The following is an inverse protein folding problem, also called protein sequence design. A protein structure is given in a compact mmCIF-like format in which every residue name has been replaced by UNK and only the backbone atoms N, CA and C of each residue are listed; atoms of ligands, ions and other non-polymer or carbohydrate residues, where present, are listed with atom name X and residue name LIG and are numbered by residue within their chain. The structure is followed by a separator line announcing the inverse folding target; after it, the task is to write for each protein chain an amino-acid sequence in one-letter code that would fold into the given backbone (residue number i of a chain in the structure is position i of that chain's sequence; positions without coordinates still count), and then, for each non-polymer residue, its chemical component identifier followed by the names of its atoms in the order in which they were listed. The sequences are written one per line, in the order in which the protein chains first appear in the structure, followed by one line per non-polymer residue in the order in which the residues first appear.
data_IF_553551689937
#
_entry.id   IF_553551689937
#
_cell.length_a   1.000
_cell.length_b   1.000
_cell.length_c   1.000
_cell.angle_alpha   90.00
_cell.angle_beta   90.00
_cell.angle_gamma   90.00
#
_symmetry.space_group_name_H-M   'P 1'
#
loop_
_entity.id
_entity.type
_entity.pdbx_description
1 polymer ?
#
# COMPACT_ATOMS: atom_id res chain seq x y z
N UNK A 1 6.47 2.61 -10.61
CA UNK A 1 6.89 3.26 -9.49
C UNK A 1 6.74 2.68 -8.08
N UNK A 2 7.79 2.31 -7.36
CA UNK A 2 7.61 1.67 -6.06
C UNK A 2 7.57 3.06 -5.25
N UNK A 3 6.24 3.46 -4.49
CA UNK A 3 5.81 4.06 -3.26
C UNK A 3 6.10 3.68 -2.07
N UNK A 4 7.18 4.52 -1.38
CA UNK A 4 6.77 4.03 0.05
C UNK A 4 6.76 5.04 0.85
N UNK A 5 5.27 4.23 1.75
CA UNK A 5 4.36 5.27 2.10
C UNK A 5 4.48 5.49 3.66
N UNK A 6 4.95 6.69 4.11
CA UNK A 6 4.97 6.65 5.76
C UNK A 6 3.89 7.31 6.22
N UNK A 7 3.34 6.79 7.65
CA UNK A 7 1.68 7.03 7.74
C UNK A 7 1.44 8.53 7.91
N UNK A 8 2.21 9.73 7.24
CA UNK A 8 2.17 11.11 6.35
C UNK A 8 1.81 10.98 5.48
N UNK A 9 2.17 10.06 4.13
CA UNK A 9 2.67 10.18 3.18
C UNK A 9 1.14 9.67 2.26
N UNK A 10 -0.25 9.20 2.98
CA UNK A 10 -1.61 9.12 2.81
C UNK A 10 -2.61 10.03 3.22
N UNK A 11 -3.42 10.84 2.60
CA UNK A 11 -4.47 11.73 2.87
C UNK A 11 -5.51 10.86 2.49
N UNK A 12 -6.07 10.49 3.50
CA UNK A 12 -7.86 10.06 3.71
C UNK A 12 -8.83 11.18 3.87
N UNK A 13 -9.45 11.48 2.30
CA UNK A 13 -10.47 12.10 2.43
C UNK A 13 -12.01 12.20 2.07
N UNK A 14 -12.92 12.50 2.80
CA UNK A 14 -14.28 12.20 2.17
C UNK A 14 -14.66 12.24 0.78
N UNK A 15 -15.49 11.45 0.02
CA UNK A 15 -16.00 11.79 -1.05
C UNK A 15 -17.34 11.88 -1.63
N UNK A 16 -17.84 12.08 -2.18
CA UNK A 16 -18.93 12.71 -2.30
C UNK A 16 -19.72 11.58 -3.61
N UNK A 17 -19.05 10.98 -4.21
CA UNK A 17 -18.48 10.27 -5.28
C UNK A 17 -18.84 9.01 -4.64
N UNK A 18 -19.71 8.01 -5.08
CA UNK A 18 -19.88 6.71 -4.43
C UNK A 18 -18.76 5.65 -5.25
N UNK A 19 -18.33 6.14 -5.97
CA UNK A 19 -17.47 5.34 -7.20
C UNK A 19 -16.07 5.96 -7.88
N UNK A 20 -14.77 5.20 -7.99
CA UNK A 20 -13.85 5.96 -8.36
C UNK A 20 -13.34 4.98 -9.55
N UNK A 21 -13.11 5.79 -10.80
CA UNK A 21 -12.29 4.95 -12.20
C UNK A 21 -11.09 5.00 -11.83
N UNK A 22 -10.52 3.95 -12.10
CA UNK A 22 -8.86 3.87 -12.39
C UNK A 22 -8.65 3.23 -13.68
N UNK A 23 -6.82 3.17 -13.92
CA UNK A 23 -6.89 2.09 -15.26
C UNK A 23 -5.71 1.41 -14.44
N UNK A 24 -5.79 -0.02 -14.69
CA UNK A 24 -4.85 -0.91 -14.30
C UNK A 24 -4.36 -1.81 -15.62
N UNK A 25 -3.11 -2.15 -16.20
CA UNK A 25 -3.03 -2.60 -16.90
C UNK A 25 -3.87 -2.26 -18.12
N UNK A 26 -3.89 -1.26 -18.62
CA UNK A 26 -4.75 -0.97 -19.82
C UNK A 26 -6.18 -1.02 -19.04
N UNK A 27 -6.32 -1.83 -18.53
CA UNK A 27 -8.04 -2.02 -17.68
C UNK A 27 -8.16 -1.17 -17.44
N UNK A 28 -9.58 -0.15 -17.97
CA UNK A 28 -10.52 0.41 -16.67
C UNK A 28 -11.15 -0.32 -16.17
N UNK A 29 -11.27 0.33 -14.43
CA UNK A 29 -11.83 -0.56 -13.46
C UNK A 29 -12.53 0.65 -12.55
N UNK A 30 -14.06 0.61 -12.11
CA UNK A 30 -14.34 1.16 -11.19
C UNK A 30 -14.21 0.28 -10.13
N UNK A 31 -14.35 1.29 -8.69
CA UNK A 31 -14.40 0.61 -7.74
C UNK A 31 -15.73 1.49 -6.88
N UNK A 32 -15.98 0.85 -5.72
CA UNK A 32 -16.95 1.42 -4.30
C UNK A 32 -16.01 2.64 -3.50
N UNK A 33 -16.05 3.57 -3.56
CA UNK A 33 -15.56 4.32 -2.49
C UNK A 33 -15.92 4.54 -1.03
N UNK A 34 -17.05 4.11 -0.93
CA UNK A 34 -17.42 3.89 0.48
C UNK A 34 -17.54 5.27 1.30
N UNK A 35 -17.80 6.38 0.61
CA UNK A 35 -17.67 8.15 0.76
C UNK A 35 -16.34 8.26 1.07
N UNK A 36 -15.37 7.11 0.79
CA UNK A 36 -13.50 7.93 1.26
C UNK A 36 -12.77 7.96 0.02
N UNK A 37 -12.15 8.90 -0.35
CA UNK A 37 -10.91 8.92 -1.25
C UNK A 37 -9.57 8.90 -0.57
N UNK A 38 -8.44 8.40 -0.96
CA UNK A 38 -7.26 8.21 -0.91
C UNK A 38 -5.96 8.53 -1.47
N UNK A 39 -5.32 9.55 -1.17
CA UNK A 39 -4.60 10.02 -1.90
C UNK A 39 -2.95 9.81 -1.51
N UNK A 40 -2.28 9.39 -2.12
CA UNK A 40 -0.60 9.60 -1.87
C UNK A 40 -0.21 10.91 -1.75
N UNK A 41 0.24 11.38 -0.98
CA UNK A 41 0.78 12.72 -1.17
C UNK A 41 2.32 13.46 -1.19
N UNK A 42 3.30 12.42 -0.37
CA UNK A 42 4.40 12.42 -0.62
C UNK A 42 5.08 11.43 -1.31
N UNK A 43 5.37 11.20 -2.23
CA UNK A 43 6.36 10.71 -2.87
C UNK A 43 8.15 10.74 -2.71
N UNK A 44 8.68 11.19 -1.93
CA UNK A 44 9.61 11.50 -1.82
C UNK A 44 10.76 10.46 -1.51
N UNK A 45 9.82 9.22 -0.70
CA UNK A 45 10.58 8.04 -0.39
C UNK A 45 10.37 7.24 -2.27
N UNK A 46 10.22 7.35 -2.86
CA UNK A 46 9.47 6.93 -4.04
C UNK A 46 10.93 6.72 -5.15
N UNK A 47 10.94 5.23 -5.80
CA UNK A 47 11.42 4.98 -6.89
C UNK A 47 10.48 5.49 -8.18
N UNK A 48 10.91 6.32 -9.23
CA UNK A 48 10.46 6.75 -10.45
C UNK A 48 11.44 6.27 -11.28
N UNK A 49 10.95 5.29 -12.01
CA UNK A 49 11.81 5.11 -14.09
C UNK A 49 11.28 5.74 -14.95
N UNK A 50 11.62 6.96 -15.51
CA UNK A 50 11.16 8.29 -16.49
C UNK A 50 10.92 7.60 -17.92
N UNK A 51 11.90 6.94 -17.78
CA UNK A 51 12.33 6.08 -18.96
C UNK A 51 13.64 6.65 -19.53
N UNK A 52 14.10 7.68 -19.19
CA UNK A 52 15.30 8.50 -19.23
C UNK A 52 16.45 8.03 -18.35
N UNK A 53 16.02 8.76 -17.15
CA UNK A 53 16.21 7.79 -15.48
C UNK A 53 15.86 7.85 -14.61
N UNK A 54 16.30 7.14 -13.71
CA UNK A 54 15.66 6.38 -12.38
C UNK A 54 15.86 7.80 -11.25
N UNK A 55 14.59 8.42 -10.88
CA UNK A 55 14.44 8.82 -9.73
C UNK A 55 14.37 8.72 -8.51
N UNK A 56 15.21 8.11 -7.74
CA UNK A 56 15.19 7.62 -6.23
C UNK A 56 16.00 8.36 -5.18
N UNK A 57 15.29 8.26 -4.07
CA UNK A 57 15.99 8.51 -2.58
C UNK A 57 16.23 7.07 -2.16
N UNK A 58 17.82 7.25 -1.90
CA UNK A 58 18.43 5.82 -0.97
C UNK A 58 18.31 6.01 0.36
N UNK A 59 17.88 5.58 0.45
CA UNK A 59 17.38 5.29 2.33
C UNK A 59 18.47 4.84 3.39
N UNK A 60 19.46 4.16 2.37
CA UNK A 60 20.81 4.07 3.39
C UNK A 60 21.43 5.27 3.89
N UNK A 61 21.47 6.38 3.28
CA UNK A 61 21.59 8.05 3.62
C UNK A 61 20.75 8.10 5.01
N UNK A 62 19.56 7.61 5.54
CA UNK A 62 19.07 7.80 6.76
C UNK A 62 18.74 6.92 7.71
N UNK A 63 20.17 6.25 8.22
CA UNK A 63 20.22 5.66 8.94
C UNK A 63 19.29 4.98 10.00
N UNK A 64 18.47 6.43 10.91
CA UNK A 64 17.99 6.58 11.97
C UNK A 64 16.38 5.53 11.22
N UNK A 65 15.87 6.13 10.32
CA UNK A 65 14.68 4.81 9.25
C UNK A 65 14.55 3.18 10.18
N UNK A 66 15.88 2.60 10.55
CA UNK A 66 15.64 1.85 11.00
C UNK A 66 16.16 1.49 11.81
N UNK A 67 16.85 2.09 12.84
CA UNK A 67 16.76 2.13 14.50
C UNK A 67 15.54 2.06 15.62
N UNK A 68 14.68 2.26 14.83
CA UNK A 68 13.65 2.53 16.11
C UNK A 68 13.45 1.27 16.42
N UNK A 69 12.24 1.28 17.76
CA UNK A 69 12.07 -0.03 18.77
C UNK A 69 12.14 -0.96 17.73
N UNK A 70 12.36 -2.44 18.53
CA UNK A 70 11.64 -3.41 18.33
C UNK A 70 9.97 -3.55 18.64
N UNK A 71 9.50 -3.93 17.55
CA UNK A 71 8.11 -3.83 17.82
C UNK A 71 7.06 -2.53 17.15
N UNK A 72 7.75 -1.36 16.90
CA UNK A 72 7.62 -0.15 15.83
C UNK A 72 6.91 -0.72 14.80
N UNK A 73 6.05 -0.59 14.23
CA UNK A 73 5.53 -0.79 12.94
C UNK A 73 6.20 -0.49 11.42
N UNK A 74 6.63 1.06 11.69
CA UNK A 74 7.22 2.05 10.74
C UNK A 74 8.66 1.28 10.86
N UNK A 75 9.09 0.87 11.67
CA UNK A 75 10.87 0.52 11.99
C UNK A 75 10.71 -0.93 11.25
N UNK A 76 9.60 -1.14 11.95
CA UNK A 76 10.31 -3.12 11.38
C UNK A 76 9.81 -2.67 9.81
N UNK A 77 8.78 -2.36 9.26
CA UNK A 77 8.48 -2.19 7.84
C UNK A 77 9.93 -2.09 7.13
N UNK A 78 10.10 -0.88 7.54
CA UNK A 78 11.56 -0.11 6.90
C UNK A 78 13.09 -1.38 7.02
N UNK A 79 12.92 -1.41 8.10
CA UNK A 79 13.89 -2.86 8.58
C UNK A 79 13.93 -4.37 7.05
N UNK A 80 12.58 -4.87 7.09
CA UNK A 80 12.37 -5.89 6.40
C UNK A 80 11.58 -5.10 4.78
N UNK A 81 11.89 -3.69 4.40
CA UNK A 81 12.72 -2.98 3.05
C UNK A 81 13.84 -3.05 2.75
N UNK A 82 14.60 -3.05 3.77
CA UNK A 82 16.15 -3.15 3.55
C UNK A 82 16.57 -4.58 3.58
N UNK A 83 16.16 -5.34 3.85
CA UNK A 83 16.27 -6.89 3.68
C UNK A 83 15.92 -7.50 2.15
N UNK A 84 14.70 -7.48 1.83
CA UNK A 84 13.87 -7.27 0.65
C UNK A 84 14.80 -6.51 -0.54
N UNK A 85 15.37 -5.39 -0.37
CA UNK A 85 16.31 -4.57 -1.37
C UNK A 85 17.70 -4.90 -1.43
N UNK A 86 17.62 -5.83 -0.07
CA UNK A 86 19.22 -5.81 -0.26
C UNK A 86 20.04 -4.56 -0.22
N UNK A 87 19.94 -3.42 0.75
CA UNK A 87 20.04 -2.32 0.58
C UNK A 87 20.33 -1.41 -0.73
N UNK A 88 19.90 -1.88 -1.99
CA UNK A 88 19.55 -1.33 -3.14
C UNK A 88 18.66 -0.68 -3.71
N UNK A 89 18.36 0.78 -3.23
CA UNK A 89 17.32 1.06 -3.29
C UNK A 89 17.22 1.90 -4.71
N UNK A 90 18.48 1.84 -5.74
CA UNK A 90 17.93 2.04 -6.73
C UNK A 90 17.08 1.42 -7.56
N UNK A 91 17.15 -0.02 -7.27
CA UNK A 91 16.80 -1.27 -8.20
C UNK A 91 15.08 -0.97 -7.68
N UNK A 92 14.38 -1.64 -8.86
CA UNK A 92 13.07 -1.73 -8.32
C UNK A 92 12.48 -3.15 -7.72
N UNK A 93 11.82 -3.02 -6.52
CA UNK A 93 11.76 -3.97 -5.51
C UNK A 93 10.02 -3.70 -5.51
N UNK A 94 9.26 -4.03 -6.07
CA UNK A 94 7.75 -4.13 -5.90
C UNK A 94 7.07 -4.48 -4.64
N UNK A 95 7.78 -5.83 -4.03
CA UNK A 95 7.58 -6.16 -2.74
C UNK A 95 7.47 -5.21 -1.81
N UNK A 96 8.33 -4.36 -1.62
CA UNK A 96 8.66 -2.81 -0.84
C UNK A 96 6.69 -1.87 -0.63
N UNK A 97 6.15 -1.95 -2.12
CA UNK A 97 4.47 -1.63 -1.99
C UNK A 97 3.77 -2.64 -1.21
N UNK A 98 4.01 -3.95 -0.88
CA UNK A 98 3.08 -5.13 0.02
C UNK A 98 3.42 -4.78 1.61
N UNK A 99 4.90 -4.25 1.53
CA UNK A 99 5.57 -4.25 2.71
C UNK A 99 4.68 -2.91 3.33
N UNK A 100 4.39 -1.90 2.66
CA UNK A 100 3.57 -0.70 3.10
C UNK A 100 1.97 -1.56 3.18
N UNK A 101 1.71 -2.11 2.34
CA UNK A 101 0.13 -2.48 2.67
C UNK A 101 -0.02 -3.62 4.11
N UNK A 102 0.97 -4.38 4.16
CA UNK A 102 0.53 -5.06 5.42
C UNK A 102 1.09 -4.03 6.54
N UNK A 103 1.92 -3.29 6.57
CA UNK A 103 1.96 -1.64 7.77
C UNK A 103 0.93 -0.96 7.72
N UNK A 104 -0.13 -0.80 6.88
CA UNK A 104 -1.34 0.17 7.21
C UNK A 104 -2.20 -1.01 7.89
N UNK A 105 -2.45 -2.14 7.13
CA UNK A 105 -3.06 -3.74 8.37
C UNK A 105 -2.84 -3.01 9.34
N UNK A 106 -1.63 -3.61 9.80
CA UNK A 106 -1.06 -3.22 11.20
C UNK A 106 -1.44 -1.77 12.08
N UNK A 107 -1.42 -0.69 11.97
CA UNK A 107 -2.08 0.37 11.54
C UNK A 107 -3.49 0.51 12.00
N UNK A 108 -4.20 -0.54 10.68
CA UNK A 108 -5.94 -0.40 11.63
C UNK A 108 -6.08 -1.32 12.38
N UNK A 109 -5.17 -2.22 12.41
CA UNK A 109 -5.94 -3.23 13.84
C UNK A 109 -5.09 -2.55 15.12
N UNK A 110 -4.17 -1.69 14.73
CA UNK A 110 -3.56 -1.48 15.94
C UNK A 110 -4.68 0.38 16.21
N UNK A 111 -5.22 0.85 15.52
CA UNK A 111 -5.84 2.09 15.90
C UNK A 111 -7.51 1.80 16.24
N UNK A 112 -7.66 1.26 17.24
CA UNK A 112 -8.89 1.58 17.74
C UNK A 112 -10.11 2.79 17.72
N UNK A 113 -9.76 3.84 16.43
CA UNK A 113 -10.47 4.98 16.70
C UNK A 113 -11.78 5.03 15.77
N UNK A 114 -11.85 3.98 15.09
CA UNK A 114 -13.42 3.68 13.85
C UNK A 114 -13.61 2.19 14.37
N UNK A 115 -15.41 2.42 14.40
CA UNK A 115 -15.80 1.43 14.46
C UNK A 115 -15.32 0.04 13.86
N UNK A 116 -15.53 -1.19 14.37
CA UNK A 116 -15.08 -2.40 13.63
C UNK A 116 -16.05 -3.72 14.43
N UNK A 117 -16.04 -4.52 13.78
CA UNK A 117 -16.26 -5.93 14.19
C UNK A 117 -15.29 -7.08 14.56
N UNK A 118 -15.37 -7.72 14.65
CA UNK A 118 -14.20 -8.66 15.41
C UNK A 118 -14.42 -9.58 14.38
N UNK A 119 -15.66 -9.69 12.74
CA UNK A 119 -15.09 -10.01 11.42
C UNK A 119 -14.43 -8.98 10.98
N UNK A 120 -14.01 -7.51 11.09
CA UNK A 120 -13.17 -7.32 10.18
C UNK A 120 -11.65 -7.23 10.87
N UNK A 121 -11.51 -7.57 11.74
CA UNK A 121 -10.45 -8.07 12.97
C UNK A 121 -9.88 -9.32 12.25
N UNK A 122 -10.14 -10.29 11.88
CA UNK A 122 -10.14 -11.61 11.69
C UNK A 122 -9.88 -11.34 10.05
N UNK A 123 -10.78 -10.94 9.25
CA UNK A 123 -10.25 -10.42 7.67
C UNK A 123 -9.51 -9.65 7.68
N UNK A 124 -8.65 -8.83 8.52
CA UNK A 124 -7.58 -8.13 8.10
C UNK A 124 -6.74 -8.52 8.78
N UNK A 125 -6.54 -9.52 9.69
CA UNK A 125 -5.29 -10.50 10.14
C UNK A 125 -5.29 -11.81 8.96
N UNK A 126 -6.22 -11.57 8.39
CA UNK A 126 -6.44 -12.93 6.83
C UNK A 126 -5.60 -12.41 5.96
N UNK A 127 -5.81 -11.14 5.75
CA UNK A 127 -5.52 -10.31 4.37
C UNK A 127 -3.97 -10.40 4.95
N UNK A 128 -3.48 -9.63 5.84
CA UNK A 128 -2.13 -9.44 6.36
C UNK A 128 -1.18 -10.76 6.10
N UNK A 129 -1.39 -11.61 6.49
CA UNK A 129 -1.03 -13.46 6.21
C UNK A 129 -1.06 -13.98 4.59
N UNK A 130 -1.68 -13.16 3.80
CA UNK A 130 -1.67 -13.48 2.31
C UNK A 130 -1.08 -12.62 1.50
N UNK A 131 -0.89 -11.35 2.13
CA UNK A 131 0.05 -10.29 1.35
C UNK A 131 1.07 -9.97 2.01
N UNK A 132 1.56 -11.04 2.69
CA UNK A 132 3.40 -12.01 3.13
C UNK A 132 3.31 -12.56 1.80
N UNK A 133 2.50 -13.25 1.01
CA UNK A 133 2.81 -14.16 0.15
C UNK A 133 2.49 -13.31 -1.43
N UNK A 134 2.54 -12.33 -1.16
CA UNK A 134 2.25 -11.29 -2.84
C UNK A 134 3.77 -10.84 -3.30
N UNK A 135 3.99 -10.62 -4.35
CA UNK A 135 5.43 -9.92 -4.98
C UNK A 135 4.95 -8.64 -5.41
N UNK A 136 4.09 -8.27 -5.64
CA UNK A 136 3.67 -6.67 -5.77
C UNK A 136 2.22 -6.24 -5.33
N UNK A 137 2.14 -4.85 -5.07
CA UNK A 137 0.67 -4.47 -4.79
C UNK A 137 0.05 -4.64 -6.16
N UNK A 138 0.13 -4.33 -6.90
CA UNK A 138 -0.53 -5.09 -8.58
C UNK A 138 -0.68 -6.63 -8.29
N UNK A 139 -0.46 -7.16 -7.52
CA UNK A 139 -1.19 -9.11 -7.20
C UNK A 139 -1.32 -8.81 -6.30
N UNK A 140 -1.58 -7.91 -5.06
CA UNK A 140 -1.93 -7.64 -4.14
C UNK A 140 -3.50 -7.50 -4.11
N UNK A 141 -3.56 -6.36 -5.27
CA UNK A 141 -5.06 -6.03 -5.66
C UNK A 141 -6.25 -6.93 -5.81
N UNK A 142 -5.30 -8.27 -6.55
CA UNK A 142 -6.19 -9.23 -6.98
C UNK A 142 -6.92 -10.30 -5.79
N UNK A 143 -6.44 -9.60 -4.34
CA UNK A 143 -6.82 -10.92 -3.50
C UNK A 143 -8.08 -10.98 -3.11
N UNK A 144 -8.89 -11.61 -2.71
CA UNK A 144 -10.44 -12.25 -2.34
C UNK A 144 -10.78 -10.64 -1.55
N UNK A 145 -10.06 -10.44 -0.75
CA UNK A 145 -10.56 -9.37 0.08
C UNK A 145 -11.13 -7.98 -0.25
N UNK A 146 -10.57 -7.79 -1.80
CA UNK A 146 -10.69 -6.49 -2.67
C UNK A 146 -12.43 -7.12 -3.78
N UNK A 147 -12.47 -8.06 -3.79
CA UNK A 147 -13.51 -8.38 -4.46
C UNK A 147 -15.08 -7.71 -4.65
N UNK A 148 -14.97 -7.30 -3.17
CA UNK A 148 -16.62 -6.62 -3.43
C UNK A 148 -16.79 -5.50 -3.33
N UNK A 149 -15.37 -4.78 -3.84
CA UNK A 149 -14.90 -3.44 -3.99
C UNK A 149 -15.32 -3.04 -4.97
N UNK A 150 -14.53 -3.80 -6.19
CA UNK A 150 -14.88 -3.95 -7.60
C UNK A 150 -16.18 -3.66 -8.22
N UNK A 151 -16.84 -3.25 -9.08
CA UNK A 151 -17.85 -2.95 -9.86
C UNK A 151 -17.93 -3.87 -11.23
N UNK A 152 -18.41 -4.52 -11.38
CA UNK A 152 -18.49 -4.97 -13.16
C UNK A 152 -19.39 -4.30 -13.65
N UNK A 153 -18.61 -4.05 -15.41
CA UNK A 153 -19.41 -3.45 -15.95
C UNK A 153 -20.57 -4.02 -16.26
N UNK A 154 -21.37 -3.50 -16.21
CA UNK A 154 -22.94 -4.66 -16.72
C UNK A 154 -22.54 -4.80 -18.21
N UNK A 155 -22.74 -6.27 -18.69
CA UNK A 155 -22.15 -6.45 -19.83
C UNK A 155 -23.37 -6.26 -20.79
N UNK A 156 -23.97 -5.04 -20.77
CA UNK A 156 -25.27 -4.26 -20.93
C UNK A 156 -24.74 -2.82 -21.24
N UNK A 157 -23.61 -2.57 -22.25
CA UNK A 157 -23.71 -1.13 -22.65
C UNK A 157 -23.18 -1.41 -24.61
#
# INVERSE_FOLDING_TARGET
MNIQLLRGNILVGRSDSETLQFTLNGKNMLIKTHGLIISIIDFTLSTINTGDSILYLDLSSDPDLFKGPKGDKQSETYRRMKEVTEDCWEGSCPKTNVLWLIYLVDILLMKKSFERTTKHERDLRSLKKRLDKYDSAKEAVLDPFFTDLFIESDPKA
#
